data_IF_376040276249
#
_entry.id   IF_376040276249
#
_cell.length_a   1.000
_cell.length_b   1.000
_cell.length_c   1.000
_cell.angle_alpha   90.00
_cell.angle_beta   90.00
_cell.angle_gamma   90.00
#
_symmetry.space_group_name_H-M   'P 1'
#
loop_
_entity.id
_entity.type
_entity.pdbx_description
1 polymer ?
#
# COMPACT_ATOMS: atom_id res chain seq x y z
N UNK A 1 27.96 26.05 23.02
CA UNK A 1 28.12 25.43 21.70
C UNK A 1 27.67 24.06 21.64
N UNK A 2 26.63 24.30 20.39
CA UNK A 2 26.07 22.80 19.95
C UNK A 2 26.46 22.38 19.33
N UNK A 3 27.17 20.99 19.23
CA UNK A 3 28.13 20.54 18.21
C UNK A 3 26.94 19.51 16.72
N UNK A 4 26.99 20.24 16.21
CA UNK A 4 26.51 20.10 14.73
C UNK A 4 27.05 18.49 14.56
N UNK A 5 26.69 17.29 14.49
CA UNK A 5 26.88 16.35 14.23
C UNK A 5 26.86 16.34 12.60
N UNK A 6 27.93 15.94 11.63
CA UNK A 6 28.02 16.14 10.63
C UNK A 6 28.15 15.05 10.34
N UNK A 7 27.38 14.26 9.61
CA UNK A 7 26.87 13.04 8.83
C UNK A 7 27.22 12.88 7.67
N UNK A 8 28.42 12.62 7.01
CA UNK A 8 28.25 12.75 5.99
C UNK A 8 27.68 11.36 4.79
N UNK A 9 26.57 11.36 4.63
CA UNK A 9 25.94 10.60 4.09
C UNK A 9 26.37 10.12 2.50
N UNK A 10 26.98 10.78 2.04
CA UNK A 10 27.59 10.86 0.43
C UNK A 10 28.46 10.37 0.17
N UNK A 11 30.21 10.06 1.42
CA UNK A 11 30.96 9.61 1.84
C UNK A 11 30.20 8.33 1.92
N UNK A 12 28.96 8.17 2.82
CA UNK A 12 29.15 6.44 3.35
C UNK A 12 27.83 5.57 2.45
N UNK A 13 27.65 6.51 1.24
CA UNK A 13 26.18 5.54 0.26
C UNK A 13 26.42 4.39 -0.32
N UNK A 14 27.59 3.67 -0.33
CA UNK A 14 27.51 2.50 -0.29
C UNK A 14 27.14 1.57 0.42
N UNK A 15 27.11 2.28 1.94
CA UNK A 15 26.69 1.33 3.53
C UNK A 15 25.10 1.73 3.40
N UNK A 16 24.16 2.22 2.96
CA UNK A 16 22.76 2.80 2.86
C UNK A 16 22.50 2.28 1.70
N UNK A 17 23.18 1.86 0.31
CA UNK A 17 22.72 1.15 -0.49
C UNK A 17 22.51 -0.52 -0.22
N UNK A 18 23.67 -0.89 0.65
CA UNK A 18 24.11 -2.19 1.19
C UNK A 18 22.61 -2.27 2.09
N UNK A 19 22.37 -1.48 3.00
CA UNK A 19 21.45 -1.49 3.91
C UNK A 19 19.85 -1.38 3.93
N UNK A 20 19.84 -0.79 2.97
CA UNK A 20 18.58 -0.56 1.58
C UNK A 20 18.07 -2.46 1.56
N UNK A 21 18.99 -2.66 -0.03
CA UNK A 21 19.10 -3.76 0.08
C UNK A 21 18.96 -4.88 0.52
N UNK A 22 19.72 -4.86 1.51
CA UNK A 22 19.40 -6.05 2.80
C UNK A 22 18.22 -5.78 3.16
N UNK A 23 17.96 -5.02 3.86
CA UNK A 23 16.23 -4.73 4.08
C UNK A 23 15.33 -5.53 3.43
N UNK A 24 15.29 -4.78 1.71
CA UNK A 24 15.05 -5.42 0.43
C UNK A 24 14.34 -6.79 0.80
N UNK A 25 15.81 -7.32 0.80
CA UNK A 25 15.96 -8.71 0.65
C UNK A 25 15.38 -9.40 1.86
N UNK A 26 15.28 -9.10 2.86
CA UNK A 26 14.72 -9.46 4.25
C UNK A 26 13.53 -9.66 4.19
N UNK A 27 12.65 -8.56 3.86
CA UNK A 27 11.55 -8.33 3.39
C UNK A 27 10.55 -9.26 2.32
N UNK A 28 11.65 -9.16 1.28
CA UNK A 28 11.20 -10.15 0.02
C UNK A 28 10.93 -11.67 0.44
N UNK A 29 11.95 -12.32 1.20
CA UNK A 29 12.15 -13.78 1.92
C UNK A 29 10.90 -14.03 3.05
N UNK A 30 10.76 -13.23 3.60
CA UNK A 30 9.67 -12.62 4.34
C UNK A 30 8.32 -12.65 3.90
N UNK A 31 8.49 -12.05 2.88
CA UNK A 31 7.12 -12.26 1.75
C UNK A 31 7.00 -13.91 1.58
N UNK A 32 7.81 -14.26 0.97
CA UNK A 32 7.66 -15.65 0.51
C UNK A 32 7.83 -16.92 1.53
N UNK A 33 7.96 -16.89 2.43
CA UNK A 33 8.06 -17.63 3.55
C UNK A 33 7.31 -17.38 4.45
N UNK A 34 6.89 -16.40 5.03
CA UNK A 34 5.94 -16.19 6.20
C UNK A 34 4.69 -15.50 5.71
N UNK A 35 5.13 -14.46 5.02
CA UNK A 35 3.64 -13.43 4.99
C UNK A 35 3.54 -13.48 3.38
N UNK A 36 2.00 -14.01 2.95
CA UNK A 36 1.60 -14.24 1.79
C UNK A 36 0.91 -13.03 1.13
N UNK A 37 1.19 -12.43 0.16
CA UNK A 37 0.50 -11.28 -0.53
C UNK A 37 -0.61 -11.53 -0.86
N UNK A 38 -2.12 -10.58 -0.20
CA UNK A 38 -2.93 -10.83 -0.13
C UNK A 38 -3.33 -9.64 -0.69
N UNK A 39 -3.95 -9.91 -2.13
CA UNK A 39 -4.73 -8.87 -2.84
C UNK A 39 -6.31 -9.15 -2.82
N UNK A 40 -6.70 -7.99 -2.87
CA UNK A 40 -8.09 -7.29 -2.51
C UNK A 40 -9.19 -8.29 -4.05
N UNK A 41 -10.70 -8.23 -3.65
CA UNK A 41 -11.13 -8.88 -4.88
C UNK A 41 -11.47 -7.80 -5.89
N UNK A 42 -11.32 -6.57 -5.35
CA UNK A 42 -11.20 -5.35 -6.88
C UNK A 42 -9.80 -5.89 -7.62
N UNK A 43 -8.97 -6.61 -7.40
CA UNK A 43 -7.79 -6.87 -8.41
C UNK A 43 -7.92 -8.33 -8.55
N UNK A 44 -8.32 -9.53 -7.89
CA UNK A 44 -8.84 -11.19 -8.28
C UNK A 44 -9.94 -11.50 -8.41
N UNK A 45 -11.03 -10.49 -8.25
CA UNK A 45 -12.23 -10.90 -8.35
C UNK A 45 -13.04 -11.39 -6.89
N UNK A 46 -14.70 -11.68 -6.64
CA UNK A 46 -14.86 -12.42 -5.51
C UNK A 46 -15.69 -11.60 -4.95
N UNK A 47 -16.24 -12.00 -3.66
CA UNK A 47 -17.36 -10.95 -3.12
C UNK A 47 -16.97 -10.64 -2.00
N UNK A 48 -16.90 -9.05 -0.91
CA UNK A 48 -17.16 -9.03 0.18
C UNK A 48 -18.76 -9.01 1.16
N UNK A 49 -18.75 -9.85 1.77
CA UNK A 49 -20.11 -9.26 2.94
C UNK A 49 -19.66 -8.60 3.96
N UNK A 50 -20.15 -7.86 4.21
CA UNK A 50 -19.82 -6.87 5.34
C UNK A 50 -20.58 -6.86 6.58
N UNK A 51 -20.61 -7.61 7.74
CA UNK A 51 -21.70 -7.59 8.89
C UNK A 51 -21.23 -6.62 9.85
N UNK A 52 -22.07 -5.99 10.76
CA UNK A 52 -22.13 -5.33 11.98
C UNK A 52 -22.91 -6.20 13.10
N UNK A 53 -21.47 -6.21 14.17
CA UNK A 53 -21.99 -7.18 15.26
C UNK A 53 -21.72 -6.88 16.84
N UNK A 54 -22.42 -7.30 17.72
CA UNK A 54 -22.37 -6.27 19.24
C UNK A 54 -21.48 -7.86 19.58
N UNK A 55 -20.39 -7.66 21.20
CA UNK A 55 -19.94 -8.27 21.39
C UNK A 55 -18.50 -8.39 20.94
N UNK A 56 -17.82 -8.93 22.47
CA UNK A 56 -16.41 -8.98 22.22
C UNK A 56 -16.05 -10.72 22.26
N UNK A 57 -15.39 -11.17 21.05
CA UNK A 57 -14.32 -12.07 21.42
C UNK A 57 -15.68 -13.47 20.14
N UNK A 58 -15.28 -13.02 19.39
CA UNK A 58 -15.83 -14.29 18.71
C UNK A 58 -14.50 -14.80 17.73
N UNK A 59 -14.99 -16.49 17.77
CA UNK A 59 -13.72 -17.14 17.76
C UNK A 59 -13.97 -17.22 15.83
N UNK A 60 -12.66 -17.47 15.46
CA UNK A 60 -12.49 -17.27 14.22
C UNK A 60 -12.72 -18.48 13.36
N UNK A 61 -12.34 -19.49 14.49
CA UNK A 61 -12.34 -21.01 13.93
C UNK A 61 -13.73 -21.29 13.80
N UNK A 62 -14.72 -20.61 14.99
CA UNK A 62 -16.00 -21.15 14.72
C UNK A 62 -16.98 -19.92 13.81
N UNK A 63 -16.94 -19.10 13.80
CA UNK A 63 -17.41 -18.27 12.08
C UNK A 63 -16.66 -18.77 11.08
N UNK A 64 -15.34 -18.98 10.75
CA UNK A 64 -15.25 -20.52 9.32
C UNK A 64 -15.99 -21.21 9.46
N UNK A 65 -16.29 -22.18 10.34
CA UNK A 65 -16.94 -23.21 10.12
C UNK A 65 -18.63 -23.29 9.34
N UNK A 66 -18.93 -22.21 10.11
CA UNK A 66 -20.83 -21.96 10.05
C UNK A 66 -20.49 -21.45 8.53
N UNK A 67 -19.52 -20.05 8.18
CA UNK A 67 -19.68 -19.86 6.91
C UNK A 67 -18.79 -20.91 5.62
N UNK A 68 -18.48 -21.42 5.94
CA UNK A 68 -18.46 -22.75 5.05
C UNK A 68 -18.86 -23.89 4.96
N UNK A 69 -19.59 -23.98 5.68
CA UNK A 69 -20.71 -25.06 5.45
C UNK A 69 -22.09 -24.71 5.30
N UNK A 70 -22.22 -22.98 5.06
CA UNK A 70 -23.32 -22.30 4.24
C UNK A 70 -22.63 -22.24 2.81
N UNK A 71 -21.41 -21.52 2.46
CA UNK A 71 -20.96 -21.52 1.39
C UNK A 71 -20.39 -22.46 0.80
N UNK A 72 -19.69 -23.73 1.30
CA UNK A 72 -19.07 -24.64 0.34
C UNK A 72 -17.84 -24.14 -0.19
N UNK A 73 -17.14 -22.81 -0.22
CA UNK A 73 -16.19 -22.25 -0.65
C UNK A 73 -15.23 -21.83 0.56
N UNK A 74 -13.98 -21.36 0.10
CA UNK A 74 -12.63 -20.96 0.85
C UNK A 74 -13.38 -19.75 1.24
N UNK A 75 -13.23 -18.94 2.76
CA UNK A 75 -13.42 -18.28 2.94
C UNK A 75 -12.67 -17.45 3.76
N UNK A 76 -11.54 -16.45 3.43
CA UNK A 76 -11.37 -15.31 4.54
C UNK A 76 -11.85 -14.61 5.12
N UNK A 77 -11.77 -14.42 6.26
CA UNK A 77 -12.13 -13.09 7.67
C UNK A 77 -11.28 -11.77 7.82
N UNK A 78 -11.97 -10.99 8.32
CA UNK A 78 -11.30 -9.38 8.51
C UNK A 78 -11.99 -8.76 9.45
N UNK A 79 -11.51 -8.20 10.84
CA UNK A 79 -12.00 -8.00 12.25
C UNK A 79 -11.62 -6.69 12.15
N UNK A 80 -12.92 -6.31 11.87
CA UNK A 80 -12.23 -4.63 12.05
C UNK A 80 -13.21 -4.29 13.59
N UNK A 81 -12.43 -3.40 14.14
CA UNK A 81 -13.32 -2.55 15.02
C UNK A 81 -13.54 -1.36 15.16
N UNK A 82 -14.57 -0.87 15.13
CA UNK A 82 -15.02 0.45 14.96
C UNK A 82 -14.44 1.37 16.04
N UNK A 83 -13.35 2.14 16.02
CA UNK A 83 -12.90 2.94 17.47
C UNK A 83 -13.42 4.75 17.54
N UNK A 84 -14.35 4.82 16.44
CA UNK A 84 -15.24 6.07 16.04
C UNK A 84 -16.49 6.08 16.75
N UNK A 85 -17.04 4.65 16.77
CA UNK A 85 -18.30 4.57 17.18
C UNK A 85 -18.48 5.03 19.04
N UNK A 86 -19.19 6.18 19.12
CA UNK A 86 -19.30 6.58 20.48
C UNK A 86 -19.82 6.02 21.45
N UNK A 87 -19.68 5.29 22.61
CA UNK A 87 -20.27 4.27 23.12
C UNK A 87 -21.68 4.15 23.24
N UNK A 88 -22.67 4.36 22.49
CA UNK A 88 -24.18 4.53 22.74
C UNK A 88 -24.50 3.58 21.39
N UNK A 89 -23.64 2.84 20.77
CA UNK A 89 -23.98 2.23 19.27
C UNK A 89 -24.11 0.54 19.81
N UNK A 90 -24.74 0.33 19.64
CA UNK A 90 -24.47 -1.84 20.18
C UNK A 90 -23.81 -2.24 19.02
N UNK A 91 -23.60 -2.07 17.70
CA UNK A 91 -22.60 -2.91 17.18
C UNK A 91 -21.44 -1.89 16.89
N UNK A 92 -20.99 -2.01 17.52
CA UNK A 92 -19.14 -1.34 17.11
C UNK A 92 -17.75 -2.35 16.41
N UNK A 93 -18.76 -3.36 16.27
CA UNK A 93 -17.50 -4.61 15.18
C UNK A 93 -18.17 -4.48 14.02
N UNK A 94 -17.23 -5.01 13.14
CA UNK A 94 -17.25 -5.23 11.47
C UNK A 94 -16.37 -6.36 11.41
N UNK A 95 -17.08 -7.58 10.49
CA UNK A 95 -16.54 -8.62 10.28
C UNK A 95 -16.91 -8.36 8.65
N UNK A 96 -15.85 -9.29 8.05
CA UNK A 96 -15.75 -8.42 7.04
C UNK A 96 -15.72 -10.46 6.27
N UNK A 97 -16.34 -11.09 5.29
CA UNK A 97 -16.51 -12.40 4.50
C UNK A 97 -15.90 -11.85 3.65
N UNK A 98 -14.58 -12.66 2.63
CA UNK A 98 -14.09 -12.94 1.59
C UNK A 98 -14.42 -14.09 0.71
N UNK A 99 -14.90 -13.94 -0.20
CA UNK A 99 -15.32 -15.49 -1.18
C UNK A 99 -14.77 -15.20 -1.69
N UNK A 100 -13.31 -15.74 -2.21
CA UNK A 100 -12.33 -15.14 -3.09
C UNK A 100 -12.47 -15.62 -4.91
N UNK A 101 -13.51 -17.34 -4.70
CA UNK A 101 -13.95 -17.90 -5.86
C UNK A 101 -15.32 -17.31 -6.18
N UNK A 102 -16.21 -17.04 -5.37
CA UNK A 102 -17.65 -16.72 -6.09
C UNK A 102 -17.79 -15.74 -7.24
N UNK A 103 -18.23 -16.26 -8.48
CA UNK A 103 -18.42 -15.59 -9.43
C UNK A 103 -19.49 -14.16 -9.34
N UNK A 104 -20.51 -14.56 -8.13
CA UNK A 104 -21.41 -13.48 -8.11
C UNK A 104 -22.21 -14.40 -6.92
N UNK A 105 -21.96 -13.50 -5.61
CA UNK A 105 -23.31 -14.06 -4.93
C UNK A 105 -24.35 -14.13 -5.10
N UNK A 106 -25.52 -15.47 -5.03
CA UNK A 106 -26.66 -15.53 -5.30
C UNK A 106 -27.33 -14.73 -3.89
N UNK A 107 -28.41 -14.34 -4.28
CA UNK A 107 -29.07 -14.03 -2.97
C UNK A 107 -29.61 -15.41 -2.03
N UNK A 108 -30.00 -16.63 -2.52
CA UNK A 108 -30.11 -17.32 -1.50
C UNK A 108 -29.07 -17.74 -0.55
N UNK A 109 -27.75 -17.93 -1.19
CA UNK A 109 -26.35 -18.25 -0.43
C UNK A 109 -26.15 -16.94 0.48
N UNK A 110 -26.41 -15.62 0.01
CA UNK A 110 -26.46 -14.41 0.98
C UNK A 110 -27.42 -14.39 2.21
N UNK A 111 -28.63 -14.99 2.11
CA UNK A 111 -29.87 -15.47 3.03
C UNK A 111 -29.02 -16.12 3.74
N UNK A 112 -28.44 -17.74 3.08
CA UNK A 112 -27.83 -18.71 4.00
C UNK A 112 -26.84 -18.07 5.10
N UNK A 113 -26.00 -17.54 4.83
CA UNK A 113 -24.74 -17.16 5.02
C UNK A 113 -25.36 -15.94 6.24
N UNK A 114 -26.33 -14.75 6.49
CA UNK A 114 -26.90 -14.61 6.96
C UNK A 114 -27.43 -15.34 8.14
N UNK A 115 -28.56 -16.38 7.55
CA UNK A 115 -29.09 -17.38 8.42
C UNK A 115 -28.51 -17.88 9.82
N UNK A 116 -27.23 -18.64 8.90
CA UNK A 116 -26.29 -19.22 9.95
C UNK A 116 -25.88 -18.46 10.58
N UNK A 117 -25.40 -17.34 10.45
CA UNK A 117 -24.70 -16.85 11.66
C UNK A 117 -25.25 -16.19 12.82
N UNK A 118 -26.73 -15.59 12.50
CA UNK A 118 -27.49 -15.17 13.46
C UNK A 118 -28.19 -16.38 14.28
N UNK A 119 -28.37 -17.96 14.01
CA UNK A 119 -28.69 -19.13 14.27
C UNK A 119 -27.49 -19.90 15.57
N UNK A 120 -26.08 -19.45 14.72
CA UNK A 120 -24.96 -19.85 15.44
C UNK A 120 -24.49 -18.50 16.28
N UNK A 121 -24.71 -17.70 16.40
CA UNK A 121 -24.32 -16.48 17.29
C UNK A 121 -25.30 -15.51 17.59
N UNK A 122 -26.83 -16.11 18.44
CA UNK A 122 -27.73 -15.20 18.42
C UNK A 122 -27.30 -13.87 19.47
N UNK A 123 -26.79 -13.92 20.33
CA UNK A 123 -26.65 -13.12 21.31
C UNK A 123 -25.62 -12.06 20.27
N UNK A 124 -25.13 -12.18 19.12
CA UNK A 124 -24.02 -11.13 18.60
C UNK A 124 -25.02 -10.25 17.54
N UNK A 125 -26.25 -10.73 17.00
CA UNK A 125 -27.05 -9.48 16.70
C UNK A 125 -26.59 -8.81 15.70
N UNK A 126 -25.95 -10.33 14.41
CA UNK A 126 -25.12 -9.87 13.14
C UNK A 126 -26.40 -9.35 12.17
N UNK A 127 -26.03 -8.08 11.86
CA UNK A 127 -26.48 -7.23 10.71
C UNK A 127 -25.95 -6.80 9.52
N UNK A 128 -26.49 -7.27 8.37
CA UNK A 128 -25.73 -6.96 7.27
C UNK A 128 -25.57 -5.30 6.65
N UNK A 129 -24.06 -4.96 6.55
CA UNK A 129 -24.22 -3.84 6.25
C UNK A 129 -24.29 -3.63 4.57
N UNK A 130 -23.07 -4.30 4.07
CA UNK A 130 -22.59 -4.05 2.68
C UNK A 130 -22.51 -5.36 2.42
N UNK A 131 -22.48 -5.39 0.57
CA UNK A 131 -22.30 -6.62 -0.01
C UNK A 131 -21.98 -6.15 -1.24
N UNK A 132 -20.72 -6.55 -1.72
CA UNK A 132 -19.34 -5.75 -2.76
C UNK A 132 -19.11 -7.16 -3.76
N UNK A 133 -19.28 -7.22 -4.56
CA UNK A 133 -18.89 -8.55 -5.60
C UNK A 133 -18.54 -7.99 -6.76
N UNK A 134 -17.41 -8.17 -7.07
CA UNK A 134 -16.25 -8.19 -8.30
C UNK A 134 -16.18 -9.40 -8.90
N UNK A 135 -16.75 -9.61 -10.55
CA UNK A 135 -16.75 -10.18 -11.35
C UNK A 135 -15.00 -10.60 -11.86
N UNK A 136 -14.61 -11.62 -11.27
CA UNK A 136 -13.02 -12.05 -11.71
C UNK A 136 -12.67 -11.23 -12.87
N UNK A 137 -12.99 -11.42 -14.11
CA UNK A 137 -12.55 -11.02 -15.17
C UNK A 137 -12.42 -9.32 -15.44
N UNK A 138 -12.86 -8.46 -14.21
CA UNK A 138 -13.35 -7.08 -14.41
C UNK A 138 -12.07 -6.51 -13.31
N UNK A 139 -11.76 -7.29 -12.34
CA UNK A 139 -10.45 -7.66 -11.30
C UNK A 139 -9.38 -7.62 -11.89
N UNK A 140 -9.10 -8.79 -13.00
CA UNK A 140 -8.17 -8.88 -13.94
C UNK A 140 -7.61 -7.48 -15.09
N UNK A 141 -8.69 -7.08 -15.32
CA UNK A 141 -8.71 -5.44 -15.78
C UNK A 141 -8.23 -4.55 -15.44
N UNK A 142 -9.06 -4.17 -14.45
CA UNK A 142 -8.50 -3.09 -13.56
C UNK A 142 -7.28 -3.27 -13.26
N UNK A 143 -6.32 -4.23 -12.68
CA UNK A 143 -5.13 -4.75 -12.51
C UNK A 143 -4.35 -4.46 -13.62
N UNK A 144 -4.16 -4.86 -15.15
CA UNK A 144 -3.53 -4.51 -15.97
C UNK A 144 -4.02 -2.92 -16.30
N UNK A 145 -4.79 -2.40 -16.58
CA UNK A 145 -5.29 -0.93 -16.49
C UNK A 145 -4.20 0.01 -15.54
N UNK A 146 -4.54 -0.41 -14.54
CA UNK A 146 -3.01 0.73 -13.00
C UNK A 146 -1.77 -0.34 -13.34
N UNK A 147 -1.55 -1.25 -14.03
CA UNK A 147 0.05 -1.62 -14.49
C UNK A 147 0.19 -0.41 -15.58
N UNK A 148 -0.87 -0.41 -16.52
CA UNK A 148 -0.71 0.71 -17.56
C UNK A 148 -0.41 1.98 -17.20
N UNK A 149 -1.20 2.48 -16.10
CA UNK A 149 -1.28 3.86 -15.73
C UNK A 149 0.16 4.59 -15.27
N UNK A 150 0.04 3.37 -14.73
CA UNK A 150 1.93 3.50 -13.46
C UNK A 150 2.94 3.42 -14.42
N UNK A 151 2.76 2.92 -15.56
CA UNK A 151 3.90 2.86 -16.71
C UNK A 151 4.01 3.86 -17.44
N UNK A 152 2.90 4.55 -17.59
CA UNK A 152 3.00 5.41 -18.20
C UNK A 152 3.12 7.07 -17.42
N UNK A 153 3.13 6.84 -15.74
CA UNK A 153 3.14 7.85 -15.09
C UNK A 153 4.70 7.92 -15.16
N UNK A 154 5.01 6.31 -15.05
CA UNK A 154 7.02 6.76 -14.90
C UNK A 154 7.65 7.06 -16.22
N UNK A 155 7.41 7.08 -17.70
CA UNK A 155 7.37 7.23 -19.01
C UNK A 155 6.96 9.06 -18.44
N UNK A 156 5.83 9.48 -18.40
CA UNK A 156 5.76 10.94 -18.68
C UNK A 156 7.09 11.43 -17.39
N UNK A 157 7.18 11.24 -16.67
CA UNK A 157 8.43 11.41 -15.35
C UNK A 157 9.74 11.25 -16.14
N UNK A 158 10.06 10.30 -16.35
CA UNK A 158 11.73 10.76 -17.31
C UNK A 158 11.28 11.83 -18.14
N UNK A 159 10.58 11.83 -18.84
CA UNK A 159 10.56 12.96 -20.12
C UNK A 159 10.66 14.22 -19.55
N UNK A 160 9.35 14.44 -18.27
CA UNK A 160 9.33 15.36 -17.69
C UNK A 160 11.13 15.97 -16.92
N UNK A 161 11.38 14.96 -16.16
CA UNK A 161 12.63 15.44 -15.57
C UNK A 161 13.84 15.42 -16.44
N UNK A 162 13.81 15.00 -17.73
CA UNK A 162 14.81 14.73 -18.90
C UNK A 162 14.90 15.98 -19.38
N UNK A 163 13.64 16.55 -20.09
CA UNK A 163 13.70 18.02 -20.42
C UNK A 163 14.07 18.80 -19.46
N UNK A 164 13.25 18.94 -18.15
CA UNK A 164 13.68 19.78 -17.25
C UNK A 164 15.14 20.33 -16.82
N UNK A 165 15.63 18.91 -16.48
CA UNK A 165 17.08 19.16 -16.07
C UNK A 165 17.96 18.65 -17.02
N UNK A 166 17.95 18.65 -18.47
CA UNK A 166 18.71 18.08 -19.56
C UNK A 166 20.24 18.84 -19.55
N UNK A 167 20.18 20.26 -18.71
CA UNK A 167 21.28 20.57 -18.64
C UNK A 167 22.24 20.79 -17.51
N UNK A 168 22.02 19.34 -16.65
CA UNK A 168 22.20 18.58 -15.09
C UNK A 168 22.55 17.50 -15.59
N UNK A 169 22.16 16.63 -16.37
CA UNK A 169 22.06 15.22 -16.62
C UNK A 169 20.80 14.21 -17.49
N UNK A 170 20.05 15.60 -17.73
CA UNK A 170 18.75 15.43 -18.53
C UNK A 170 18.19 13.97 -18.36
N UNK A 171 18.08 12.91 -19.13
CA UNK A 171 17.70 11.51 -19.25
C UNK A 171 18.40 10.61 -18.05
N UNK A 172 19.47 11.00 -17.87
CA UNK A 172 20.20 9.67 -16.59
C UNK A 172 19.46 10.62 -15.63
N UNK A 173 19.20 11.56 -15.17
CA UNK A 173 18.39 12.25 -13.85
C UNK A 173 17.17 11.63 -13.79
N UNK A 174 16.48 11.47 -15.00
CA UNK A 174 14.67 11.20 -14.86
C UNK A 174 14.86 9.47 -14.73
N UNK A 175 15.31 8.56 -15.41
CA UNK A 175 15.88 7.05 -14.69
C UNK A 175 16.38 7.05 -13.52
N UNK A 176 17.38 7.67 -12.86
CA UNK A 176 17.46 8.00 -11.38
C UNK A 176 16.24 7.96 -10.64
N UNK A 177 15.91 9.52 -10.77
CA UNK A 177 14.20 9.49 -9.96
C UNK A 177 13.52 7.91 -10.48
N UNK A 178 13.06 7.43 -11.22
CA UNK A 178 12.46 6.48 -11.20
C UNK A 178 13.09 5.29 -10.59
N UNK A 179 13.86 5.39 -11.09
CA UNK A 179 14.67 3.72 -10.03
C UNK A 179 14.37 4.50 -8.36
N UNK A 180 14.60 5.91 -7.79
CA UNK A 180 14.03 5.96 -6.53
C UNK A 180 13.33 5.49 -6.31
N UNK A 181 11.79 6.16 -7.12
CA UNK A 181 10.26 6.03 -6.61
C UNK A 181 10.49 4.52 -6.63
N UNK A 182 10.19 3.70 -7.64
CA UNK A 182 10.42 1.74 -7.56
C UNK A 182 10.52 1.40 -6.35
N UNK A 183 12.14 2.01 -6.04
CA UNK A 183 12.61 1.66 -4.16
C UNK A 183 11.24 1.69 -3.57
N UNK A 184 10.76 3.17 -3.64
CA UNK A 184 9.77 3.76 -2.85
C UNK A 184 8.68 2.94 -2.58
N UNK A 185 8.09 2.38 -3.57
CA UNK A 185 6.69 1.78 -4.03
C UNK A 185 7.23 0.51 -3.10
N UNK A 186 7.88 -0.37 -3.94
CA UNK A 186 9.02 -1.27 -3.35
C UNK A 186 8.76 -1.84 -1.42
N UNK A 187 8.94 -0.29 -0.81
CA UNK A 187 8.95 -0.50 0.29
C UNK A 187 7.58 -0.33 1.12
N UNK A 188 7.10 0.43 0.29
CA UNK A 188 5.45 0.40 0.62
C UNK A 188 5.30 -0.99 0.75
N UNK A 189 4.56 -1.27 -0.38
CA UNK A 189 4.51 -3.00 -0.46
C UNK A 189 5.04 -4.44 0.72
N UNK A 190 5.75 -3.78 0.82
CA UNK A 190 6.56 -4.56 1.71
C UNK A 190 5.77 -4.67 3.50
N UNK A 191 5.83 -2.97 3.36
CA UNK A 191 5.05 -2.32 4.54
C UNK A 191 3.68 -2.67 4.87
N UNK A 192 2.61 -2.95 3.42
CA UNK A 192 1.44 -3.42 3.66
C UNK A 192 1.62 -5.31 3.70
N UNK A 193 2.61 -5.84 3.33
CA UNK A 193 2.70 -7.33 3.53
C UNK A 193 3.11 -7.41 4.48
N UNK A 194 4.14 -6.87 5.24
CA UNK A 194 4.23 -7.46 6.79
C UNK A 194 3.27 -6.72 7.49
N UNK A 195 2.67 -6.17 7.40
CA UNK A 195 1.08 -5.85 8.51
C UNK A 195 0.03 -6.29 8.26
N UNK A 196 0.20 -7.68 7.48
CA UNK A 196 -1.07 -8.12 6.25
C UNK A 196 -2.10 -7.47 6.41
N UNK A 197 -1.59 -5.91 5.68
CA UNK A 197 -3.15 -5.64 5.17
C UNK A 197 -3.06 -5.63 3.73
N UNK A 198 -4.07 -5.76 3.07
CA UNK A 198 -4.80 -6.16 1.92
C UNK A 198 -4.41 -5.21 0.73
N UNK A 199 -3.83 -5.53 -0.16
CA UNK A 199 -3.49 -4.56 -1.25
C UNK A 199 -4.89 -4.18 -2.17
N UNK A 200 -5.07 -3.04 -1.37
CA UNK A 200 -6.98 -2.44 -2.00
C UNK A 200 -6.41 -0.88 -2.87
N UNK A 201 -7.86 -0.32 -2.69
CA UNK A 201 -7.84 1.02 -3.16
C UNK A 201 -6.85 1.72 -2.89
N UNK A 202 -6.88 1.59 -1.01
CA UNK A 202 -5.83 2.23 -0.31
C UNK A 202 -4.48 2.30 -0.12
N UNK A 203 -4.25 1.34 -0.76
CA UNK A 203 -2.74 0.49 -1.58
C UNK A 203 -2.72 1.83 -2.64
N UNK A 204 -3.58 1.91 -3.19
CA UNK A 204 -3.84 2.68 -4.30
C UNK A 204 -2.91 3.96 -4.52
N UNK A 205 -4.06 4.70 -3.13
CA UNK A 205 -3.95 6.13 -2.98
C UNK A 205 -2.58 6.38 -2.34
N UNK A 206 -1.76 5.14 -1.54
CA UNK A 206 -0.46 5.13 -1.00
C UNK A 206 0.51 5.66 -1.40
N UNK A 207 0.55 4.94 -2.64
CA UNK A 207 1.27 4.62 -3.86
C UNK A 207 1.52 6.12 -4.63
N UNK A 208 0.17 6.32 -5.10
CA UNK A 208 0.09 7.60 -5.89
C UNK A 208 0.45 9.05 -4.45
N UNK A 209 0.22 9.02 -3.38
CA UNK A 209 1.02 9.93 -2.43
C UNK A 209 2.20 10.05 -2.69
N UNK A 210 3.08 9.00 -2.44
CA UNK A 210 4.78 8.64 -2.30
C UNK A 210 4.98 9.07 -3.70
N UNK A 211 4.68 8.55 -4.77
CA UNK A 211 5.38 8.94 -6.17
C UNK A 211 5.24 10.92 -6.04
N UNK A 212 3.98 11.55 -6.14
CA UNK A 212 4.10 12.74 -5.20
C UNK A 212 4.78 13.36 -4.38
N UNK A 213 5.58 13.01 -3.24
CA UNK A 213 6.06 13.41 -2.38
C UNK A 213 7.58 13.34 -3.13
N UNK A 214 7.91 11.93 -3.55
CA UNK A 214 8.95 11.57 -3.83
C UNK A 214 9.69 12.61 -4.81
N UNK A 215 8.96 12.85 -6.11
CA UNK A 215 9.14 13.52 -6.87
C UNK A 215 9.44 14.76 -6.69
N UNK A 216 8.69 15.17 -5.83
CA UNK A 216 8.58 16.66 -5.70
C UNK A 216 10.22 16.88 -4.61
N UNK A 217 10.73 16.06 -3.43
CA UNK A 217 11.96 15.94 -3.22
C UNK A 217 13.01 15.53 -4.23
N UNK A 218 12.75 14.93 -5.41
CA UNK A 218 13.82 15.00 -6.35
C UNK A 218 13.82 16.00 -7.46
N UNK A 219 12.71 16.25 -7.41
CA UNK A 219 12.81 17.98 -8.07
C UNK A 219 13.35 19.05 -7.42
N UNK A 220 13.26 19.57 -6.19
CA UNK A 220 14.02 20.33 -5.34
C UNK A 220 15.74 20.03 -4.94
N UNK A 221 16.34 19.04 -4.98
CA UNK A 221 16.98 18.24 -4.90
C UNK A 221 18.15 18.78 -6.59
N UNK A 222 17.51 18.36 -7.57
CA UNK A 222 18.07 18.71 -8.62
C UNK A 222 17.56 20.10 -9.42
N UNK A 223 16.97 20.79 -9.01
CA UNK A 223 16.75 22.44 -9.01
C UNK A 223 17.95 23.05 -8.09
N UNK A 224 18.23 22.71 -7.08
CA UNK A 224 19.67 22.95 -5.90
C UNK A 224 20.88 22.96 -6.64
N UNK A 225 21.02 21.49 -7.12
CA UNK A 225 21.74 21.10 -8.12
C UNK A 225 22.23 22.43 -9.71
N UNK A 226 21.10 22.36 -10.27
CA UNK A 226 21.39 23.27 -11.48
C UNK A 226 22.08 24.60 -10.95
N UNK A 227 21.11 24.91 -9.98
CA UNK A 227 21.38 26.81 -9.07
C UNK A 227 23.03 26.65 -9.07
N UNK A 228 23.60 25.61 -8.24
CA UNK A 228 24.94 25.94 -7.55
C UNK A 228 25.58 25.54 -8.74
N UNK A 229 25.62 24.56 -9.70
CA UNK A 229 26.37 24.35 -10.89
C UNK A 229 27.45 25.53 -11.47
N UNK A 230 27.27 26.40 -11.32
CA UNK A 230 27.96 27.39 -11.55
C UNK A 230 28.92 27.92 -10.47
N UNK A 231 28.77 27.33 -9.15
CA UNK A 231 29.71 27.43 -7.86
C UNK A 231 30.53 26.93 -7.19
N UNK A 232 30.09 25.55 -7.69
CA UNK A 232 30.43 24.76 -6.78
C UNK A 232 31.05 23.47 -8.01
N UNK A 233 32.08 23.64 -7.74
CA UNK A 233 32.94 22.15 -8.68
C UNK A 233 32.66 20.72 -8.01
N UNK A 234 33.34 19.78 -9.04
CA UNK A 234 32.42 18.39 -9.14
C UNK A 234 32.92 17.70 -7.32
N UNK A 235 33.57 18.17 -6.43
CA UNK A 235 33.68 17.54 -5.26
C UNK A 235 32.81 18.14 -4.18
N UNK A 236 31.67 18.94 -4.67
CA UNK A 236 30.71 20.03 -3.89
C UNK A 236 29.06 19.56 -3.51
N UNK A 237 29.23 18.28 -4.47
CA UNK A 237 27.68 17.60 -4.63
C UNK A 237 26.97 16.85 -3.12
N UNK A 238 28.09 17.03 -2.37
CA UNK A 238 27.54 16.73 -0.91
C UNK A 238 27.13 17.88 -0.47
N UNK A 239 27.70 19.04 -0.26
CA UNK A 239 26.72 19.90 0.17
C UNK A 239 25.49 20.31 -0.20
N UNK A 240 25.54 20.09 -1.76
CA UNK A 240 24.08 20.83 -2.42
C UNK A 240 23.03 19.97 -1.99
N UNK A 241 23.35 18.68 -1.65
CA UNK A 241 22.33 17.92 -1.44
C UNK A 241 22.05 17.84 -0.18
N UNK A 242 22.94 18.38 0.90
CA UNK A 242 22.20 18.37 2.67
C UNK A 242 21.64 19.79 2.58
N UNK A 243 21.70 20.72 1.52
CA UNK A 243 21.27 21.86 1.92
C UNK A 243 19.78 21.99 0.88
N UNK A 244 19.75 21.08 0.26
CA UNK A 244 18.04 20.93 -0.68
C UNK A 244 17.32 20.15 0.69
N UNK A 245 18.01 19.38 1.16
CA UNK A 245 17.58 19.00 2.73
C UNK A 245 16.91 19.61 3.68
N UNK A 246 17.80 20.85 4.05
CA UNK A 246 17.33 21.44 4.92
C UNK A 246 16.24 22.44 4.77
N UNK A 247 15.82 23.26 3.44
CA UNK A 247 15.19 23.82 3.14
C UNK A 247 13.41 23.45 2.31
N UNK A 248 13.48 21.75 2.61
CA UNK A 248 12.47 21.27 2.69
C UNK A 248 11.58 21.23 4.17
N UNK A 249 12.90 21.81 5.16
CA UNK A 249 12.17 21.11 6.60
C UNK A 249 11.77 22.80 6.87
N UNK A 250 11.68 23.64 6.32
CA UNK A 250 11.67 25.37 6.34
C UNK A 250 10.27 25.49 5.90
N UNK A 251 9.98 24.86 5.27
CA UNK A 251 8.45 24.98 4.32
C UNK A 251 7.53 24.20 5.18
#
# INVERSE_FOLDING_TARGET
MRQKFHFDFVGNSKKFFILTLSLMLICLILNIFVFHTELDIQFTGGAIMKYSYSGDNLSENEISKVVQAATKEDVSFQYSKNMSAAATEKNANTLSIELTEAKTIDPETEKGVTDALKKAFPDNNFTRTEITSVDPSKGATFFWKCMAAVGMAALLMILYVGFRFRKIGGLSAGCTAVIALIHDIIMAYFTFVIFRMPLDDNFIAVILTIIGYSLNDTIVIFDRIRENRKYIGPKAVSYTHLRAHETLRHL
#
